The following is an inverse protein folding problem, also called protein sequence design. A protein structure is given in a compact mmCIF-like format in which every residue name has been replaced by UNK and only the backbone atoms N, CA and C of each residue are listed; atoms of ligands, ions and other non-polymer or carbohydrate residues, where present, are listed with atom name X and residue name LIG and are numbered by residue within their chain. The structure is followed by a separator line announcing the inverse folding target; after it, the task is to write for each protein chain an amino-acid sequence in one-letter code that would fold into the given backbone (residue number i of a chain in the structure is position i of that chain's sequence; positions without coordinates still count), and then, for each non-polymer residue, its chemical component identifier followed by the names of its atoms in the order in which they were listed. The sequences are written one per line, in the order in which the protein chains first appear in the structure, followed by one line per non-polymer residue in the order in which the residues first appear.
data_IF_997380861473
#
_entry.id   IF_997380861473
#
_cell.length_a   1.000
_cell.length_b   1.000
_cell.length_c   1.000
_cell.angle_alpha   90.00
_cell.angle_beta   90.00
_cell.angle_gamma   90.00
#
_symmetry.space_group_name_H-M   'P 1'
#
loop_
_entity.id
_entity.type
_entity.pdbx_description
1 polymer ?
#
# COMPACT_ATOMS: atom_id res chain seq x y z
N UNK A 1 -21.69 32.50 -9.95
CA UNK A 1 -20.85 31.49 -9.01
C UNK A 1 -19.57 31.76 -9.31
N UNK A 2 -19.02 32.12 -7.65
CA UNK A 2 -17.05 31.91 -8.00
C UNK A 2 -16.58 30.65 -7.94
N UNK A 3 -16.15 29.71 -8.76
CA UNK A 3 -15.67 28.49 -9.21
C UNK A 3 -14.38 28.64 -7.80
N UNK A 4 -14.70 27.85 -6.71
CA UNK A 4 -13.76 27.95 -5.92
C UNK A 4 -12.71 27.00 -6.57
N UNK A 5 -11.77 27.29 -7.36
CA UNK A 5 -11.13 26.11 -8.37
C UNK A 5 -10.65 24.95 -7.56
N UNK A 6 -10.08 24.93 -6.51
CA UNK A 6 -9.32 24.15 -5.63
C UNK A 6 -10.86 23.29 -4.93
N UNK A 7 -12.24 23.54 -4.97
CA UNK A 7 -12.90 22.47 -4.00
C UNK A 7 -13.04 21.33 -5.32
N UNK A 8 -12.12 20.19 -5.56
CA UNK A 8 -12.61 19.51 -6.37
C UNK A 8 -13.68 18.87 -6.39
N UNK A 9 -14.32 18.31 -5.28
CA UNK A 9 -15.90 17.89 -5.87
C UNK A 9 -16.58 18.76 -6.29
N UNK A 10 -16.74 20.25 -5.89
CA UNK A 10 -17.26 21.09 -7.04
C UNK A 10 -17.06 21.12 -8.42
N UNK A 11 -15.75 20.77 -8.91
CA UNK A 11 -15.11 20.78 -9.88
C UNK A 11 -15.77 19.12 -10.83
N UNK A 12 -15.98 18.21 -9.92
CA UNK A 12 -16.31 16.97 -10.61
C UNK A 12 -18.06 17.18 -10.56
N UNK A 13 -18.38 17.67 -9.92
CA UNK A 13 -19.55 18.03 -9.77
C UNK A 13 -20.30 18.84 -11.14
N UNK A 14 -19.36 19.83 -10.91
CA UNK A 14 -19.81 20.69 -12.29
C UNK A 14 -19.46 19.85 -13.96
N UNK A 15 -18.41 19.03 -13.87
CA UNK A 15 -18.28 18.69 -15.13
C UNK A 15 -19.01 17.68 -15.49
N UNK A 16 -19.89 17.27 -14.08
CA UNK A 16 -20.71 16.27 -14.66
C UNK A 16 -21.86 16.33 -14.98
N UNK A 17 -22.35 17.87 -14.23
CA UNK A 17 -23.88 18.80 -14.98
C UNK A 17 -23.53 19.28 -16.36
N UNK A 18 -22.51 19.88 -16.75
CA UNK A 18 -22.58 20.12 -18.02
C UNK A 18 -22.30 18.86 -18.82
N UNK A 19 -21.58 17.65 -18.83
CA UNK A 19 -21.52 16.67 -19.39
C UNK A 19 -23.08 15.87 -19.58
N UNK A 20 -24.07 15.96 -18.45
CA UNK A 20 -25.27 15.37 -18.48
C UNK A 20 -26.37 16.71 -19.71
N UNK A 21 -25.67 17.89 -19.70
CA UNK A 21 -26.52 18.59 -20.35
C UNK A 21 -26.12 18.59 -21.60
N UNK A 22 -25.02 17.35 -22.29
CA UNK A 22 -24.72 18.09 -23.52
C UNK A 22 -23.16 19.05 -23.70
N UNK A 23 -23.23 19.45 -23.00
CA UNK A 23 -21.93 20.32 -23.10
C UNK A 23 -20.78 20.59 -22.80
N UNK A 24 -20.35 19.07 -23.41
CA UNK A 24 -18.92 18.52 -23.47
C UNK A 24 -17.68 18.77 -23.50
N UNK A 25 -17.97 19.73 -24.23
CA UNK A 25 -16.19 21.10 -24.18
C UNK A 25 -16.13 21.94 -23.34
N UNK A 26 -17.27 22.26 -22.58
CA UNK A 26 -17.53 23.00 -21.20
C UNK A 26 -16.81 21.87 -20.34
N UNK A 27 -17.64 21.04 -20.23
CA UNK A 27 -16.97 19.58 -19.21
C UNK A 27 -15.74 19.40 -19.14
N UNK A 28 -14.69 19.68 -20.21
CA UNK A 28 -13.41 19.14 -20.05
C UNK A 28 -12.67 20.05 -18.94
N UNK A 29 -12.56 21.22 -19.05
CA UNK A 29 -12.24 22.24 -18.22
C UNK A 29 -11.84 21.56 -16.88
N UNK A 30 -13.32 21.79 -16.43
CA UNK A 30 -13.35 20.88 -15.13
C UNK A 30 -12.85 20.06 -14.90
N UNK A 31 -13.24 18.68 -15.71
CA UNK A 31 -12.86 17.85 -15.78
C UNK A 31 -11.02 17.58 -15.89
N UNK A 32 -10.25 18.32 -16.96
CA UNK A 32 -9.10 18.58 -16.74
C UNK A 32 -8.19 19.20 -15.06
N UNK A 33 -9.07 19.74 -14.58
CA UNK A 33 -8.19 20.20 -13.23
C UNK A 33 -8.36 19.29 -12.26
N UNK A 34 -9.78 18.15 -11.71
CA UNK A 34 -9.89 17.27 -11.33
C UNK A 34 -8.90 16.13 -11.50
N UNK A 35 -8.61 15.92 -12.82
CA UNK A 35 -7.61 14.89 -13.46
C UNK A 35 -6.32 14.92 -13.12
N UNK A 36 -6.06 15.83 -13.22
CA UNK A 36 -4.51 16.67 -12.90
C UNK A 36 -4.14 16.43 -11.04
N UNK A 37 -5.17 17.31 -10.48
CA UNK A 37 -5.16 17.53 -9.48
C UNK A 37 -5.46 16.37 -8.14
N UNK A 38 -6.69 15.27 -8.06
CA UNK A 38 -7.61 14.37 -7.84
C UNK A 38 -6.13 13.38 -7.29
N UNK A 39 -6.16 12.83 -6.14
CA UNK A 39 -5.55 11.43 -5.84
C UNK A 39 -6.72 10.71 -5.37
N UNK A 40 -8.03 10.84 -5.58
CA UNK A 40 -9.24 10.42 -5.69
C UNK A 40 -9.83 9.06 -6.71
N UNK A 41 -9.37 7.86 -6.37
CA UNK A 41 -9.64 7.20 -8.11
C UNK A 41 -11.04 7.52 -8.54
N UNK A 42 -12.00 7.00 -7.78
CA UNK A 42 -13.36 7.37 -8.50
C UNK A 42 -13.52 8.86 -9.17
N UNK A 43 -13.35 10.44 -8.92
CA UNK A 43 -12.83 11.00 -8.88
C UNK A 43 -12.28 11.63 -10.35
N UNK A 44 -10.99 10.83 -10.37
CA UNK A 44 -10.31 10.49 -11.88
C UNK A 44 -10.67 10.11 -12.79
N UNK A 45 -11.32 8.98 -12.60
CA UNK A 45 -11.93 7.85 -13.11
C UNK A 45 -12.95 8.60 -14.14
N UNK A 46 -13.71 8.88 -13.37
CA UNK A 46 -15.33 9.91 -14.03
C UNK A 46 -14.42 10.99 -14.48
N UNK A 47 -13.44 11.67 -14.19
CA UNK A 47 -12.91 12.87 -14.82
C UNK A 47 -12.44 12.29 -16.01
N UNK A 48 -11.67 11.74 -16.36
CA UNK A 48 -11.27 10.81 -17.50
C UNK A 48 -12.02 10.49 -18.99
N UNK A 49 -13.04 9.89 -18.22
CA UNK A 49 -14.31 9.33 -18.64
C UNK A 49 -14.74 10.77 -20.10
N UNK A 50 -14.48 11.84 -19.20
CA UNK A 50 -15.35 13.13 -19.59
C UNK A 50 -14.33 13.32 -20.40
N UNK A 51 -13.14 13.74 -20.64
CA UNK A 51 -11.56 13.89 -21.35
C UNK A 51 -11.93 13.02 -22.60
N UNK A 52 -12.55 12.07 -22.79
CA UNK A 52 -12.46 10.84 -23.67
C UNK A 52 -11.53 9.70 -23.43
N UNK A 53 -10.83 9.86 -22.29
CA UNK A 53 -9.95 8.89 -22.18
C UNK A 53 -10.74 7.56 -21.23
N UNK A 54 -10.36 6.37 -21.92
CA UNK A 54 -10.82 4.97 -21.29
C UNK A 54 -9.96 5.01 -20.34
N UNK A 55 -10.31 4.60 -18.80
CA UNK A 55 -9.86 3.82 -17.71
C UNK A 55 -10.51 2.37 -17.80
N UNK A 56 -9.78 1.28 -18.02
CA UNK A 56 -9.76 0.05 -17.72
C UNK A 56 -9.89 -0.27 -16.28
N UNK A 57 -11.02 0.42 -15.31
CA UNK A 57 -11.50 0.18 -13.93
C UNK A 57 -11.76 -1.23 -14.15
N UNK A 58 -12.23 -2.56 -14.28
CA UNK A 58 -12.11 -3.52 -14.13
C UNK A 58 -10.88 -4.50 -14.00
N UNK A 59 -10.97 -5.25 -13.09
CA UNK A 59 -8.93 -5.99 -13.10
C UNK A 59 -9.70 -7.49 -12.94
N UNK A 60 -9.24 -8.04 -13.78
CA UNK A 60 -9.37 -9.55 -14.29
C UNK A 60 -8.47 -10.28 -13.57
N UNK A 61 -9.04 -11.31 -12.93
CA UNK A 61 -8.32 -12.67 -12.61
C UNK A 61 -7.05 -13.25 -13.90
N UNK A 62 -6.48 -13.01 -12.85
CA UNK A 62 -5.17 -14.08 -13.38
C UNK A 62 -5.51 -15.19 -14.45
N UNK A 63 -4.73 -15.37 -15.87
CA UNK A 63 -5.13 -16.09 -16.65
C UNK A 63 -3.61 -17.05 -16.80
N UNK A 64 -3.80 -17.80 -17.76
CA UNK A 64 -2.64 -18.34 -18.66
C UNK A 64 -1.59 -17.15 -19.11
N UNK A 65 -0.66 -17.07 -18.58
CA UNK A 65 0.58 -16.44 -18.81
C UNK A 65 1.20 -16.78 -19.95
N UNK A 66 2.15 -16.30 -20.57
CA UNK A 66 3.04 -16.61 -21.78
C UNK A 66 4.37 -16.43 -20.79
N UNK A 67 5.33 -17.79 -20.99
CA UNK A 67 6.12 -17.92 -20.30
C UNK A 67 7.18 -17.78 -21.15
N UNK A 68 7.12 -18.02 -22.38
CA UNK A 68 8.54 -17.27 -23.53
C UNK A 68 9.00 -16.01 -23.56
N UNK A 69 8.30 -15.19 -23.10
CA UNK A 69 8.61 -13.59 -22.35
C UNK A 69 8.79 -12.94 -21.20
N UNK A 70 9.35 -12.10 -20.60
CA UNK A 70 9.14 -11.29 -19.84
C UNK A 70 8.13 -11.02 -19.25
N UNK A 71 7.69 -11.13 -18.46
CA UNK A 71 6.04 -10.77 -17.82
C UNK A 71 6.40 -10.08 -16.50
N UNK A 72 5.84 -8.66 -16.42
CA UNK A 72 5.37 -8.13 -14.69
C UNK A 72 4.56 -8.50 -14.83
N UNK A 73 3.65 -8.98 -13.48
CA UNK A 73 2.17 -9.00 -13.17
C UNK A 73 2.05 -7.84 -11.63
N UNK A 74 1.62 -6.95 -11.82
CA UNK A 74 1.23 -6.06 -10.79
C UNK A 74 -0.56 -6.56 -10.32
N UNK A 75 -0.37 -6.50 -8.82
CA UNK A 75 -1.60 -7.74 -8.23
C UNK A 75 -2.11 -6.67 -7.41
N UNK A 76 -3.21 -5.96 -7.15
CA UNK A 76 -3.71 -5.36 -5.85
C UNK A 76 -3.74 -5.84 -3.99
N UNK A 77 -3.24 -5.36 -3.82
CA UNK A 77 -3.49 -5.93 -2.35
C UNK A 77 -4.39 -4.82 -1.45
N UNK A 78 -5.77 -5.23 -1.31
CA UNK A 78 -6.44 -4.69 -0.58
C UNK A 78 -7.35 -3.70 -1.62
N UNK A 79 -8.29 -2.65 -0.89
CA UNK A 79 -8.45 -1.79 -1.53
C UNK A 79 -7.36 -0.62 -2.02
N UNK A 80 -7.43 -0.28 -3.61
CA UNK A 80 -6.06 0.19 -4.32
C UNK A 80 -6.80 1.16 -5.04
N UNK A 81 -5.91 2.42 -5.37
CA UNK A 81 -6.41 3.62 -6.70
C UNK A 81 -6.24 2.69 -7.87
N UNK A 82 -7.46 2.66 -8.78
CA UNK A 82 -7.46 1.91 -9.76
C UNK A 82 -6.26 2.41 -10.97
N UNK A 83 -6.37 3.91 -11.14
CA UNK A 83 -6.04 4.47 -12.18
C UNK A 83 -5.20 4.82 -12.17
N UNK A 84 -4.22 5.22 -10.95
CA UNK A 84 -2.93 5.07 -10.36
C UNK A 84 -2.18 3.58 -10.93
N UNK A 85 -2.65 2.80 -10.65
CA UNK A 85 -2.11 1.26 -11.14
C UNK A 85 -2.41 0.91 -12.37
N UNK A 86 -2.87 1.30 -13.05
CA UNK A 86 -3.31 1.78 -14.69
C UNK A 86 -1.84 2.64 -15.43
N UNK A 87 -1.98 3.78 -14.38
CA UNK A 87 -0.63 4.59 -15.14
C UNK A 87 0.76 4.24 -14.63
N UNK A 88 1.29 3.24 -13.42
CA UNK A 88 2.48 2.81 -13.54
C UNK A 88 2.10 1.27 -14.70
N UNK A 89 1.39 0.50 -14.66
CA UNK A 89 1.19 -0.37 -15.82
C UNK A 89 2.02 0.28 -17.02
N UNK A 90 1.50 1.52 -17.83
CA UNK A 90 1.88 2.01 -18.99
C UNK A 90 2.91 2.51 -18.61
N UNK A 91 3.42 2.93 -17.73
CA UNK A 91 4.59 3.76 -17.58
C UNK A 91 5.79 2.13 -17.28
N UNK A 92 5.84 1.35 -16.29
CA UNK A 92 6.48 0.38 -16.48
C UNK A 92 6.76 -0.65 -17.48
N UNK A 93 5.68 -0.75 -18.28
CA UNK A 93 5.63 -1.43 -19.83
C UNK A 93 5.95 -0.36 -20.61
N UNK A 94 5.84 0.75 -20.76
CA UNK A 94 7.21 1.68 -21.80
C UNK A 94 8.22 1.93 -21.05
N UNK A 95 8.84 1.84 -20.34
CA UNK A 95 10.27 1.67 -19.47
C UNK A 95 10.96 0.60 -19.53
N UNK A 96 10.07 -0.39 -19.02
CA UNK A 96 10.96 -1.76 -19.63
C UNK A 96 11.27 -2.10 -20.86
N UNK A 97 10.38 -2.40 -21.15
CA UNK A 97 10.11 -2.52 -23.26
C UNK A 97 9.27 -4.37 -22.81
N UNK A 98 8.86 -4.82 -21.51
CA UNK A 98 8.19 -6.23 -20.94
C UNK A 98 6.71 -6.25 -21.44
N UNK A 99 6.07 -7.25 -21.04
CA UNK A 99 4.95 -6.66 -21.19
C UNK A 99 4.49 -6.99 -19.58
N UNK A 100 3.25 -5.84 -18.88
CA UNK A 100 3.05 -5.41 -17.83
C UNK A 100 1.55 -5.55 -17.47
N UNK A 101 1.32 -6.91 -17.19
CA UNK A 101 -0.62 -7.11 -16.42
C UNK A 101 -0.51 -6.61 -15.12
N UNK A 102 -2.20 -5.58 -15.24
CA UNK A 102 -2.78 -5.83 -13.94
C UNK A 102 -3.91 -7.06 -13.75
N UNK A 103 -3.79 -7.85 -12.50
CA UNK A 103 -4.34 -8.89 -12.46
C UNK A 103 -4.69 -9.08 -10.50
N UNK A 104 -5.82 -9.63 -10.70
CA UNK A 104 -6.02 -10.20 -9.39
C UNK A 104 -5.74 -11.65 -8.97
N UNK A 105 -5.61 -12.11 -7.98
CA UNK A 105 -5.31 -13.45 -7.82
C UNK A 105 -6.51 -14.02 -6.78
N UNK A 106 -7.01 -14.96 -7.13
CA UNK A 106 -8.46 -15.41 -6.61
C UNK A 106 -7.94 -16.10 -4.83
N UNK A 107 -7.16 -16.09 -4.45
CA UNK A 107 -6.61 -16.92 -3.02
C UNK A 107 -5.72 -15.83 -2.55
N UNK A 108 -5.97 -14.69 -2.57
CA UNK A 108 -4.73 -13.84 -2.16
C UNK A 108 -5.37 -13.49 -0.75
N UNK A 109 -5.07 -13.97 0.27
CA UNK A 109 -5.28 -13.79 1.63
C UNK A 109 -4.89 -12.80 2.83
N UNK A 110 -5.24 -11.75 2.97
CA UNK A 110 -3.99 -10.59 3.65
C UNK A 110 -4.77 -11.03 4.91
N UNK A 111 -3.37 -10.91 5.60
CA UNK A 111 -3.28 -10.92 7.02
C UNK A 111 -3.65 -9.70 7.78
N UNK A 112 -4.22 -9.54 9.09
CA UNK A 112 -4.58 -8.18 9.66
C UNK A 112 -3.63 -7.33 9.72
N UNK A 113 -3.26 -6.03 10.24
CA UNK A 113 -2.21 -5.54 10.12
C UNK A 113 -1.93 -5.80 11.64
N UNK A 114 -0.43 -5.64 12.05
CA UNK A 114 0.27 -6.20 13.04
C UNK A 114 0.26 -5.23 14.08
N UNK A 115 0.64 -4.03 13.56
CA UNK A 115 0.56 -2.61 13.96
C UNK A 115 -0.57 -1.87 14.15
N UNK A 116 -1.44 -2.02 15.12
CA UNK A 116 -2.74 -1.38 14.99
C UNK A 116 -3.00 -0.48 16.32
N UNK A 117 -2.33 0.75 16.24
CA UNK A 117 -3.06 1.43 17.84
C UNK A 117 -3.92 1.66 18.77
N UNK A 118 -5.11 1.86 17.32
CA UNK A 118 -6.32 1.76 17.73
C UNK A 118 -6.83 0.52 18.57
N UNK A 119 -6.70 -0.48 17.30
CA UNK A 119 -7.34 -1.98 17.92
C UNK A 119 -6.58 -2.43 18.82
N UNK A 120 -5.50 -2.61 19.41
CA UNK A 120 -4.84 -2.46 20.46
C UNK A 120 -5.52 -1.86 21.70
N UNK A 121 -5.86 -0.43 21.49
CA UNK A 121 -6.25 0.31 22.64
C UNK A 121 -7.41 0.08 22.51
N UNK A 122 -8.56 -0.28 21.66
CA UNK A 122 -9.92 -1.04 21.88
C UNK A 122 -9.67 -2.42 22.51
N UNK A 123 -8.73 -3.35 22.12
CA UNK A 123 -8.82 -4.49 23.02
C UNK A 123 -8.47 -4.28 24.51
N UNK A 124 -7.58 -3.45 24.58
CA UNK A 124 -7.65 -3.35 26.15
C UNK A 124 -8.88 -2.21 27.30
N UNK A 125 -9.50 -1.51 25.98
CA UNK A 125 -10.63 -0.85 26.82
C UNK A 125 -12.08 -1.66 26.93
N UNK A 126 -11.64 -3.20 25.86
CA UNK A 126 -12.91 -4.22 26.45
C UNK A 126 -12.65 -4.97 27.22
N UNK A 127 -11.25 -5.15 27.69
CA UNK A 127 -10.48 -6.08 28.36
C UNK A 127 -10.99 -5.52 30.22
N UNK A 128 -10.84 -3.56 29.87
CA UNK A 128 -11.04 -2.95 31.31
C UNK A 128 -12.98 -2.77 31.03
N UNK A 129 -13.74 -3.16 30.59
CA UNK A 129 -15.13 -3.57 30.58
C UNK A 129 -15.62 -4.33 31.06
N UNK A 130 -15.21 -5.46 30.46
CA UNK A 130 -15.75 -7.07 31.06
C UNK A 130 -15.46 -6.64 32.68
N UNK A 131 -14.03 -6.39 33.08
CA UNK A 131 -13.71 -6.26 34.73
C UNK A 131 -15.03 -5.36 35.20
N UNK A 132 -15.33 -4.39 34.54
CA UNK A 132 -16.47 -3.32 35.20
C UNK A 132 -17.54 -4.04 35.40
N UNK A 133 -17.67 -4.74 34.27
CA UNK A 133 -18.97 -5.41 34.29
C UNK A 133 -19.17 -6.92 35.63
N UNK A 134 -18.43 -7.24 35.70
CA UNK A 134 -18.15 -7.99 36.98
C UNK A 134 -18.15 -7.35 38.18
N UNK A 135 -17.83 -6.50 38.40
CA UNK A 135 -17.92 -5.72 39.75
C UNK A 135 -19.26 -4.74 39.42
N UNK A 136 -19.69 -4.38 38.45
CA UNK A 136 -20.88 -4.05 39.07
C UNK A 136 -22.28 -4.39 37.90
N UNK A 137 -22.79 -5.64 37.63
CA UNK A 137 -23.26 -5.86 36.92
C UNK A 137 -24.93 -5.29 36.39
N UNK A 138 -25.58 -5.21 37.72
CA UNK A 138 -26.72 -4.18 37.22
C UNK A 138 -26.19 -2.45 36.77
N UNK A 139 -25.59 -2.08 37.55
CA UNK A 139 -24.77 -0.44 36.61
C UNK A 139 -24.86 -0.73 35.62
N UNK A 140 -24.05 -1.69 35.07
CA UNK A 140 -23.24 -2.07 34.06
C UNK A 140 -24.20 -1.79 33.07
N UNK A 141 -25.59 -2.91 33.32
CA UNK A 141 -26.54 -3.19 32.39
C UNK A 141 -27.35 -2.16 31.64
N UNK A 142 -27.53 -1.08 33.25
CA UNK A 142 -28.30 -0.48 33.26
C UNK A 142 -27.90 0.84 31.98
N UNK A 143 -26.10 1.02 32.18
CA UNK A 143 -25.75 2.20 31.45
C UNK A 143 -26.02 1.62 29.74
N UNK A 144 -25.47 0.70 29.98
CA UNK A 144 -25.34 -0.23 28.47
C UNK A 144 -26.91 0.19 28.22
N UNK A 145 -28.06 0.16 28.50
CA UNK A 145 -30.18 0.20 28.53
C UNK A 145 -29.71 1.45 27.87
N UNK A 146 -29.29 2.35 28.34
CA UNK A 146 -29.27 3.64 28.48
C UNK A 146 -28.15 4.06 27.40
N UNK A 147 -27.49 3.77 26.93
CA UNK A 147 -26.30 4.34 25.82
C UNK A 147 -26.88 3.54 24.70
N UNK A 148 -27.64 2.49 24.53
CA UNK A 148 -28.08 1.29 22.86
C UNK A 148 -29.38 1.11 23.31
N UNK A 149 -30.57 1.99 23.83
CA UNK A 149 -31.60 1.77 24.39
C UNK A 149 -32.46 0.74 22.99
N UNK A 150 -31.87 0.42 21.49
CA UNK A 150 -32.39 -0.26 20.86
C UNK A 150 -31.98 -2.18 21.01
N UNK A 151 -30.22 -1.69 21.00
CA UNK A 151 -29.85 -3.18 21.04
C UNK A 151 -29.79 -3.83 22.39
N UNK A 152 -29.80 -3.01 23.14
CA UNK A 152 -29.45 -3.19 24.61
C UNK A 152 -28.11 -3.77 25.27
N UNK A 153 -27.47 -3.85 24.21
CA UNK A 153 -26.52 -4.29 24.11
C UNK A 153 -24.95 -3.47 23.92
N UNK A 154 -23.76 -3.25 24.55
CA UNK A 154 -22.93 -2.79 23.89
C UNK A 154 -22.05 -3.72 22.35
N UNK A 155 -22.32 -3.67 21.33
CA UNK A 155 -21.44 -3.79 20.05
C UNK A 155 -19.57 -4.27 20.46
N UNK A 156 -19.53 -5.60 20.68
CA UNK A 156 -18.08 -5.39 21.26
C UNK A 156 -17.35 -5.93 19.74
N UNK A 157 -17.96 -5.88 19.14
CA UNK A 157 -17.21 -5.93 17.19
C UNK A 157 -17.11 -4.33 17.06
N UNK A 158 -17.58 -3.70 17.10
CA UNK A 158 -17.83 -1.50 17.79
C UNK A 158 -16.83 -0.88 17.65
N UNK A 159 -15.15 -1.04 17.71
CA UNK A 159 -14.03 -0.68 18.54
C UNK A 159 -14.20 0.99 18.96
N UNK A 160 -15.20 1.47 17.98
CA UNK A 160 -15.22 2.94 18.25
C UNK A 160 -16.39 3.09 19.38
N UNK A 161 -17.73 2.37 19.22
CA UNK A 161 -18.35 2.21 20.34
C UNK A 161 -17.73 1.59 21.69
N UNK A 162 -16.99 0.73 21.80
CA UNK A 162 -16.12 0.08 22.79
C UNK A 162 -15.73 1.23 23.39
N UNK A 163 -14.71 1.91 22.94
CA UNK A 163 -13.90 3.26 23.53
C UNK A 163 -14.60 4.30 23.86
N UNK A 164 -15.43 4.34 23.23
CA UNK A 164 -16.75 5.54 24.00
C UNK A 164 -17.39 5.19 24.94
N UNK A 165 -18.24 4.09 24.82
CA UNK A 165 -18.40 3.26 26.05
C UNK A 165 -17.86 3.44 27.54
N UNK A 166 -16.51 3.07 27.06
CA UNK A 166 -15.63 2.78 28.36
C UNK A 166 -15.64 4.51 28.98
N UNK A 167 -15.33 5.21 27.96
CA UNK A 167 -14.92 6.94 28.53
C UNK A 167 -16.70 7.32 29.15
N UNK A 168 -17.77 6.83 28.81
CA UNK A 168 -18.57 7.24 29.05
C UNK A 168 -18.92 6.72 30.90
N UNK A 169 -18.56 5.39 30.79
CA UNK A 169 -18.70 4.85 31.91
C UNK A 169 -17.68 5.39 32.95
N UNK A 170 -16.73 5.82 32.57
CA UNK A 170 -15.57 5.93 33.31
C UNK A 170 -16.27 7.41 33.70
N UNK A 171 -16.65 8.26 33.53
CA UNK A 171 -16.70 9.94 33.67
C UNK A 171 -17.60 9.86 34.58
N UNK A 172 -19.39 8.97 34.18
CA UNK A 172 -20.33 9.52 34.73
C UNK A 172 -20.87 8.05 36.03
N UNK A 173 -20.43 6.82 35.58
CA UNK A 173 -21.01 6.03 36.59
C UNK A 173 -19.76 5.76 37.91
N UNK A 174 -18.55 6.19 37.30
CA UNK A 174 -17.64 5.85 38.23
C UNK A 174 -17.22 7.53 38.93
N UNK A 175 -17.33 8.31 38.04
CA UNK A 175 -16.81 9.82 38.25
C UNK A 175 -15.75 10.30 37.98
N UNK A 176 -15.57 9.87 37.30
CA UNK A 176 -13.66 9.69 37.22
C UNK A 176 -13.56 10.47 35.57
N UNK A 177 -13.44 11.90 35.73
CA UNK A 177 -13.50 12.63 34.44
C UNK A 177 -12.11 12.43 34.06
N UNK A 178 -10.92 13.22 34.82
CA UNK A 178 -9.79 12.58 34.18
C UNK A 178 -9.17 11.64 33.64
N UNK A 179 -9.86 10.52 34.33
CA UNK A 179 -9.31 9.19 33.07
C UNK A 179 -10.04 8.71 32.53
N UNK A 180 -11.06 8.95 32.30
CA UNK A 180 -11.81 9.31 30.91
C UNK A 180 -11.32 10.26 29.85
N UNK A 181 -11.02 10.99 30.32
CA UNK A 181 -10.30 11.77 29.28
C UNK A 181 -8.84 11.92 28.86
N UNK A 182 -8.17 10.84 29.68
CA UNK A 182 -7.11 10.44 29.52
C UNK A 182 -7.08 9.30 28.51
N UNK A 183 -8.12 8.30 28.79
CA UNK A 183 -8.58 7.16 27.72
C UNK A 183 -8.67 7.84 25.72
N UNK A 184 -9.91 8.91 26.06
CA UNK A 184 -10.55 9.96 24.87
C UNK A 184 -8.80 10.51 24.20
N UNK A 185 -8.29 11.17 25.00
CA UNK A 185 -6.96 11.71 24.24
C UNK A 185 -5.91 10.06 24.14
N UNK A 186 -5.68 9.51 24.63
CA UNK A 186 -4.97 8.18 23.95
C UNK A 186 -5.90 7.63 22.67
N UNK A 187 -6.97 7.31 22.63
CA UNK A 187 -7.85 7.22 21.37
C UNK A 187 -7.51 8.19 19.71
N UNK A 188 -7.29 8.90 20.75
CA UNK A 188 -7.29 10.27 19.53
C UNK A 188 -6.10 10.61 18.57
N UNK A 189 -5.06 10.12 19.28
CA UNK A 189 -3.83 9.87 19.42
C UNK A 189 -3.60 8.40 18.28
N UNK A 190 -4.19 7.37 19.05
CA UNK A 190 -3.90 6.09 18.37
C UNK A 190 -4.99 6.08 16.78
N UNK A 191 -5.91 6.85 16.60
CA UNK A 191 -6.80 7.09 15.49
C UNK A 191 -5.62 7.67 14.35
N UNK A 192 -4.97 8.80 15.12
CA UNK A 192 -4.01 9.34 14.10
C UNK A 192 -2.51 8.49 13.76
N UNK A 193 -2.38 7.44 14.60
CA UNK A 193 -1.28 6.58 14.18
C UNK A 193 -1.62 5.31 12.92
N UNK A 194 -0.95 5.47 12.08
CA UNK A 194 -1.78 4.41 10.64
C UNK A 194 -1.10 2.86 11.38
N UNK A 195 -2.59 2.56 10.75
CA UNK A 195 -2.08 0.83 10.86
C UNK A 195 -1.56 0.51 9.78
N UNK A 196 -0.62 -0.66 10.29
CA UNK A 196 1.07 -1.07 9.56
C UNK A 196 0.61 -2.62 9.34
N UNK A 197 0.63 -2.77 8.02
CA UNK A 197 1.04 -4.33 7.42
C UNK A 197 2.60 -4.98 7.47
N UNK A 198 2.90 -6.18 7.74
CA UNK A 198 3.84 -6.65 7.82
C UNK A 198 4.50 -6.95 6.08
N UNK A 199 5.23 -6.68 5.64
CA UNK A 199 5.56 -6.66 3.90
C UNK A 199 5.88 -7.89 3.92
N UNK A 200 6.37 -8.38 4.92
CA UNK A 200 6.90 -10.10 4.59
C UNK A 200 5.69 -10.82 4.52
N UNK A 201 4.94 -11.04 5.36
CA UNK A 201 3.23 -11.60 5.08
C UNK A 201 2.92 -11.53 3.86
N UNK A 202 2.67 -9.92 3.65
CA UNK A 202 2.61 -9.46 2.28
C UNK A 202 3.07 -10.17 0.82
N UNK A 203 4.12 -9.95 1.30
CA UNK A 203 5.34 -11.25 0.07
C UNK A 203 4.86 -12.46 0.19
N UNK A 204 4.35 -13.16 1.29
CA UNK A 204 4.00 -14.64 1.73
C UNK A 204 3.07 -15.01 1.06
N UNK A 205 1.88 -14.78 1.18
CA UNK A 205 0.60 -14.25 0.50
C UNK A 205 0.64 -14.43 -0.68
N UNK A 206 1.28 -13.23 -1.34
CA UNK A 206 1.48 -13.24 -2.49
C UNK A 206 2.00 -14.17 -3.63
N UNK A 207 3.45 -14.79 -2.74
CA UNK A 207 3.76 -15.92 -3.17
C UNK A 207 2.53 -16.99 -3.34
N UNK A 208 2.11 -17.94 -2.08
CA UNK A 208 1.21 -18.73 -2.22
C UNK A 208 0.01 -18.33 -3.37
N UNK A 209 -0.52 -17.29 -3.70
CA UNK A 209 -1.46 -17.09 -4.63
C UNK A 209 -0.63 -17.33 -5.86
N UNK A 210 0.14 -16.81 -5.99
CA UNK A 210 0.97 -16.64 -7.67
C UNK A 210 1.57 -18.05 -7.53
N UNK A 211 2.02 -19.01 -7.04
CA UNK A 211 2.17 -20.34 -6.75
C UNK A 211 1.92 -21.56 -8.64
N UNK A 212 0.51 -21.30 -8.40
CA UNK A 212 -0.33 -21.95 -9.66
C UNK A 212 0.32 -21.44 -11.16
N UNK A 213 0.64 -20.11 -10.91
CA UNK A 213 1.10 -19.07 -12.18
C UNK A 213 2.75 -18.50 -11.96
N UNK A 214 3.39 -19.44 -11.38
CA UNK A 214 4.67 -19.31 -11.60
C UNK A 214 5.65 -19.59 -12.41
N UNK A 215 5.96 -19.07 -13.53
CA UNK A 215 7.14 -19.18 -14.58
C UNK A 215 8.11 -18.72 -14.36
N UNK A 216 8.98 -19.41 -15.36
CA UNK A 216 10.60 -18.73 -15.27
C UNK A 216 11.03 -17.34 -15.68
N UNK A 217 9.96 -16.91 -16.17
CA UNK A 217 10.30 -15.44 -16.58
C UNK A 217 8.91 -14.13 -16.00
N UNK A 218 8.10 -14.50 -15.47
CA UNK A 218 7.28 -13.93 -14.94
C UNK A 218 7.69 -13.48 -13.33
N UNK A 219 7.26 -12.28 -13.03
CA UNK A 219 7.68 -11.57 -11.71
C UNK A 219 6.36 -11.16 -11.33
N UNK A 220 6.04 -11.50 -9.61
CA UNK A 220 4.69 -10.61 -9.16
C UNK A 220 5.56 -9.18 -8.32
N UNK A 221 4.45 -8.08 -8.85
CA UNK A 221 4.96 -7.22 -8.00
C UNK A 221 3.15 -6.43 -7.02
N UNK A 222 2.93 -6.78 -5.45
CA UNK A 222 1.90 -6.09 -5.12
C UNK A 222 2.25 -4.71 -4.91
N UNK A 223 0.78 -4.50 -5.36
CA UNK A 223 0.87 -2.84 -5.19
C UNK A 223 -0.55 -2.80 -3.64
N UNK A 224 -0.16 -2.17 -2.83
CA UNK A 224 -1.15 -1.33 -1.87
C UNK A 224 -1.43 -0.11 -1.51
N UNK A 225 -2.26 0.04 -0.86
CA UNK A 225 -2.43 1.84 -0.48
C UNK A 225 -2.69 1.21 0.78
N UNK A 226 -2.29 0.29 1.87
CA UNK A 226 -1.84 -0.15 2.99
C UNK A 226 -1.00 0.49 3.31
N UNK A 227 -0.37 1.07 4.64
CA UNK A 227 1.42 0.91 5.48
C UNK A 227 1.73 -0.09 5.58
N UNK A 228 2.88 0.09 5.04
CA UNK A 228 3.85 -1.05 5.41
C UNK A 228 4.95 -0.85 6.00
N UNK A 229 5.63 -2.26 7.33
CA UNK A 229 6.52 -1.81 8.05
C UNK A 229 7.43 -3.88 7.90
N UNK A 230 8.34 -4.13 7.97
CA UNK A 230 8.99 -5.42 8.81
C UNK A 230 9.92 -5.12 9.58
N UNK A 231 10.00 -6.29 10.36
CA UNK A 231 11.47 -6.16 11.58
C UNK A 231 10.84 -4.90 12.37
N UNK A 232 12.35 -4.76 12.48
CA UNK A 232 12.29 -3.18 13.70
C UNK A 232 12.35 -1.82 12.83
N UNK A 233 11.96 -1.98 11.82
CA UNK A 233 11.77 -0.98 10.70
C UNK A 233 10.43 -0.05 10.88
N UNK A 234 10.60 0.95 10.79
CA UNK A 234 9.51 2.16 11.42
C UNK A 234 8.70 2.18 10.58
N UNK A 235 8.99 2.37 8.68
CA UNK A 235 8.36 1.39 7.43
C UNK A 235 8.96 1.37 6.43
N UNK A 236 8.66 0.99 5.38
CA UNK A 236 9.06 0.64 4.28
C UNK A 236 8.19 1.49 2.99
N UNK A 237 8.54 1.65 1.86
CA UNK A 237 7.69 2.18 0.48
C UNK A 237 7.63 0.34 -0.23
N UNK A 238 8.42 -0.33 -0.27
CA UNK A 238 8.28 -1.54 -0.61
C UNK A 238 9.33 -2.76 -0.11
N UNK A 239 8.96 -3.54 -0.46
CA UNK A 239 9.71 -5.03 -0.08
C UNK A 239 9.68 -6.42 -0.86
N UNK A 240 10.70 -7.16 -0.50
CA UNK A 240 10.78 -8.32 -1.59
C UNK A 240 11.37 -9.18 -1.19
N UNK A 241 11.02 -11.01 -1.72
CA UNK A 241 11.60 -12.09 -1.39
C UNK A 241 11.85 -12.53 -3.05
N UNK A 242 12.77 -12.97 -3.01
CA UNK A 242 13.14 -13.79 -4.66
C UNK A 242 12.51 -12.99 -5.65
N UNK A 243 11.57 -13.48 -6.38
CA UNK A 243 10.96 -13.31 -7.59
C UNK A 243 9.24 -12.24 -7.22
N UNK A 244 9.33 -12.30 -6.11
CA UNK A 244 8.28 -11.42 -5.65
C UNK A 244 8.55 -10.07 -4.84
N UNK A 245 8.00 -9.56 -4.65
CA UNK A 245 7.66 -7.73 -4.34
C UNK A 245 6.60 -7.33 -3.99
N UNK A 246 6.40 -6.33 -2.98
CA UNK A 246 5.34 -5.31 -2.58
C UNK A 246 5.67 -4.04 -2.53
N UNK A 247 4.95 -2.96 -2.84
CA UNK A 247 5.06 -1.88 -2.80
C UNK A 247 3.63 -1.36 -2.27
N UNK A 248 4.12 -0.18 -1.28
CA UNK A 248 3.04 0.82 -0.70
C UNK A 248 3.41 2.85 -1.32
N UNK A 249 2.31 2.90 -1.89
CA UNK A 249 1.83 4.17 -2.22
C UNK A 249 1.21 4.67 -1.23
N UNK A 250 1.15 4.33 0.27
CA UNK A 250 0.06 4.77 1.55
C UNK A 250 1.24 6.33 2.12
N UNK A 251 2.10 6.58 2.25
CA UNK A 251 3.30 6.99 2.17
C UNK A 251 3.67 8.40 1.45
N UNK A 252 2.90 8.18 0.18
CA UNK A 252 3.31 8.58 -1.00
C UNK A 252 2.02 9.85 -1.07
N UNK A 253 0.86 9.42 -0.52
CA UNK A 253 -0.70 10.29 -0.66
C UNK A 253 -0.18 11.77 -0.16
N UNK A 254 -1.41 12.44 -0.55
CA UNK A 254 -1.96 14.15 0.14
C UNK A 254 -2.00 13.73 1.36
N UNK A 255 -3.05 12.65 1.44
CA UNK A 255 -3.52 12.60 3.01
C UNK A 255 -2.22 12.08 3.93
N UNK A 256 -1.94 11.03 3.27
CA UNK A 256 -0.38 10.84 4.43
C UNK A 256 0.34 11.80 4.90
N UNK A 257 0.75 12.76 3.52
CA UNK A 257 1.61 13.80 3.31
C UNK A 257 1.77 14.59 4.08
N UNK A 258 -0.01 15.20 4.30
CA UNK A 258 -0.06 16.55 4.70
C UNK A 258 0.26 17.49 3.33
N UNK A 259 0.54 17.40 2.00
CA UNK A 259 0.97 18.28 0.93
C UNK A 259 -0.56 18.43 0.38
N UNK A 260 -0.78 19.17 -0.71
CA UNK A 260 -1.40 19.67 -1.04
C UNK A 260 -1.86 18.47 -2.32
N UNK A 261 -3.13 17.48 -2.57
CA UNK A 261 -2.86 16.53 -3.57
C UNK A 261 -2.25 17.18 -5.22
N UNK A 262 -1.73 15.96 -5.79
CA UNK A 262 -1.06 16.32 -7.35
C UNK A 262 -1.31 15.14 -7.86
N UNK A 263 -1.79 14.66 -8.96
CA UNK A 263 -1.38 13.26 -8.95
C UNK A 263 -0.07 13.08 -10.05
N UNK A 264 0.32 13.64 -10.66
CA UNK A 264 1.85 13.79 -11.29
C UNK A 264 2.94 13.52 -10.35
N UNK A 265 2.60 13.88 -9.35
CA UNK A 265 3.76 13.76 -7.56
C UNK A 265 3.52 12.23 -7.27
N UNK A 266 1.98 11.66 -7.07
CA UNK A 266 1.53 10.61 -6.56
C UNK A 266 2.19 9.58 -8.00
N UNK A 267 1.84 9.75 -8.63
CA UNK A 267 2.24 8.53 -10.20
C UNK A 267 3.84 7.97 -10.06
N UNK A 268 4.38 9.81 -9.69
CA UNK A 268 5.79 9.26 -10.04
C UNK A 268 6.57 8.91 -8.92
N UNK A 269 6.56 9.51 -7.69
CA UNK A 269 6.95 8.93 -6.25
C UNK A 269 6.78 6.76 -6.49
N UNK A 270 5.42 6.93 -6.71
CA UNK A 270 4.52 5.02 -6.76
C UNK A 270 5.61 4.54 -7.78
N UNK A 271 5.55 5.43 -8.96
CA UNK A 271 6.69 4.65 -10.39
C UNK A 271 7.77 4.43 -9.58
N UNK A 272 8.69 5.50 -9.12
CA UNK A 272 9.92 5.36 -9.33
C UNK A 272 10.43 4.15 -7.57
N UNK A 273 9.09 3.77 -6.81
CA UNK A 273 9.40 2.45 -6.15
C UNK A 273 9.17 1.55 -6.98
N UNK A 274 8.37 1.66 -7.89
CA UNK A 274 7.98 0.37 -8.55
C UNK A 274 8.77 -0.02 -9.44
N UNK A 275 9.44 1.13 -10.11
CA UNK A 275 10.69 0.48 -11.01
C UNK A 275 12.02 -0.35 -9.85
N UNK A 276 11.90 0.37 -8.23
CA UNK A 276 12.98 -0.03 -7.70
C UNK A 276 12.76 -1.36 -7.36
N UNK A 277 11.23 -1.89 -7.04
CA UNK A 277 10.76 -2.95 -7.17
C UNK A 277 10.86 -4.31 -8.26
N UNK A 278 10.69 -3.80 -9.34
CA UNK A 278 10.57 -4.16 -10.50
C UNK A 278 12.32 -4.91 -10.56
N UNK A 279 13.21 -3.66 -10.54
CA UNK A 279 14.50 -4.45 -10.80
C UNK A 279 15.26 -5.48 -9.32
N UNK A 280 14.20 -5.02 -8.47
CA UNK A 280 14.95 -5.76 -7.32
C UNK A 280 14.46 -7.81 -7.71
N UNK A 281 12.87 -7.62 -8.45
CA UNK A 281 12.16 -9.06 -8.85
C UNK A 281 13.35 -9.91 -9.75
N UNK A 282 13.95 -8.63 -10.81
CA UNK A 282 14.26 -8.89 -11.29
C UNK A 282 15.39 -9.37 -11.88
N UNK A 283 16.33 -9.58 -10.53
CA UNK A 283 18.08 -9.32 -9.91
C UNK A 283 18.80 -8.27 -10.54
N UNK A 284 18.18 -7.28 -10.96
CA UNK A 284 19.04 -5.74 -11.27
C UNK A 284 19.21 -5.33 -9.82
N UNK A 285 20.72 -4.70 -9.68
CA UNK A 285 21.41 -4.43 -8.93
C UNK A 285 21.15 -3.12 -8.47
N UNK A 286 21.01 -2.51 -6.84
CA UNK A 286 20.87 -1.37 -6.98
C UNK A 286 21.64 -0.48 -7.28
N UNK A 287 21.05 0.89 -7.80
CA UNK A 287 21.71 1.99 -7.80
C UNK A 287 22.53 2.81 -6.85
N UNK A 288 23.79 3.52 -7.02
CA UNK A 288 23.83 4.49 -5.97
C UNK A 288 23.84 5.83 -6.58
N UNK A 289 23.03 6.31 -7.50
CA UNK A 289 22.49 7.54 -8.32
C UNK A 289 21.30 7.99 -7.43
N UNK A 290 21.64 9.54 -6.68
CA UNK A 290 20.19 9.42 -6.10
C UNK A 290 18.93 9.87 -7.16
N UNK A 291 19.01 10.13 -8.53
CA UNK A 291 18.29 10.67 -9.01
C UNK A 291 17.39 9.26 -10.21
N UNK A 292 18.36 8.47 -10.32
CA UNK A 292 17.92 6.94 -10.37
C UNK A 292 16.64 6.68 -9.75
N UNK A 293 15.16 6.12 -10.80
CA UNK A 293 13.99 5.54 -9.63
C UNK A 293 14.83 3.61 -8.78
N UNK A 294 15.38 3.41 -9.26
CA UNK A 294 16.29 2.31 -8.26
C UNK A 294 17.24 2.79 -7.41
N UNK A 295 17.43 3.87 -6.57
CA UNK A 295 18.12 4.35 -5.52
C UNK A 295 17.35 4.14 -4.85
N UNK A 296 18.46 3.65 -3.25
CA UNK A 296 17.55 3.18 -2.41
C UNK A 296 17.64 4.49 -1.04
N UNK A 297 16.44 4.33 -0.82
CA UNK A 297 15.75 5.52 -0.32
C UNK A 297 15.36 4.85 1.51
N UNK A 298 15.42 5.59 2.29
CA UNK A 298 14.95 5.53 3.76
C UNK A 298 13.79 6.83 4.33
N UNK A 299 13.81 7.81 3.45
CA UNK A 299 12.96 9.00 3.30
C UNK A 299 12.23 9.72 2.21
N UNK A 300 11.03 10.24 2.52
CA UNK A 300 10.44 10.92 1.50
C UNK A 300 10.79 11.56 1.09
N UNK A 301 11.83 12.43 1.34
CA UNK A 301 13.18 13.48 0.85
C UNK A 301 13.76 13.49 -0.19
N UNK A 302 13.98 11.59 0.28
CA UNK A 302 15.39 11.38 -0.70
C UNK A 302 14.60 10.59 -1.97
N UNK A 303 13.18 10.12 -1.78
CA UNK A 303 12.36 9.46 -2.57
C UNK A 303 11.52 10.49 -3.70
N UNK A 304 11.85 11.60 -3.50
CA UNK A 304 11.24 13.04 -4.15
C UNK A 304 12.55 13.76 -4.84
N UNK A 305 13.88 13.02 -4.96
CA UNK A 305 15.25 13.64 -6.12
C UNK A 305 15.12 12.91 -7.08
N UNK A 306 13.92 11.47 -6.77
CA UNK A 306 14.30 10.41 -8.09
C UNK A 306 13.88 11.17 -9.02
N UNK A 307 14.01 11.07 -10.50
CA UNK A 307 13.62 11.64 -11.50
C UNK A 307 12.67 9.80 -12.01
N UNK A 308 12.18 10.10 -13.38
CA UNK A 308 11.59 9.27 -13.70
C UNK A 308 12.34 8.35 -15.25
N UNK A 309 13.71 8.81 -14.94
CA UNK A 309 14.81 8.29 -15.78
C UNK A 309 16.00 7.23 -15.31
N UNK A 310 15.78 5.91 -15.58
CA UNK A 310 16.66 4.96 -15.76
C UNK A 310 18.12 5.74 -15.40
N UNK A 311 19.33 5.56 -14.74
CA UNK A 311 20.61 5.97 -15.51
C UNK A 311 21.09 4.67 -16.12
N UNK A 312 22.65 5.10 -16.88
CA UNK A 312 22.96 3.91 -18.16
C UNK A 312 23.16 2.58 -17.07
N UNK A 313 23.46 2.26 -16.15
CA UNK A 313 24.12 1.14 -15.48
C UNK A 313 22.75 0.63 -15.04
N UNK A 314 21.47 0.88 -14.49
CA UNK A 314 19.95 0.23 -14.13
C UNK A 314 19.26 -0.18 -15.60
N UNK A 315 19.73 0.98 -16.80
CA UNK A 315 19.33 0.25 -18.39
C UNK A 315 20.10 -0.74 -18.76
N UNK A 316 21.25 -0.60 -18.45
CA UNK A 316 21.81 -1.92 -19.08
C UNK A 316 21.73 -3.42 -17.66
N UNK A 317 21.41 -3.05 -16.96
CA UNK A 317 20.61 -4.07 -15.61
C UNK A 317 19.96 -4.79 -16.12
N UNK A 318 18.54 -4.07 -16.34
CA UNK A 318 17.62 -4.91 -17.12
C UNK A 318 17.63 -5.45 -18.46
N UNK A 319 18.32 -4.86 -19.56
CA UNK A 319 18.89 -5.51 -20.58
C UNK A 319 19.58 -7.04 -20.56
N UNK A 320 20.14 -6.90 -19.47
CA UNK A 320 21.15 -8.05 -18.99
C UNK A 320 20.35 -9.72 -18.39
N UNK A 321 19.41 -8.28 -17.69
CA UNK A 321 18.30 -9.35 -17.03
C UNK A 321 17.22 -10.42 -17.62
N UNK A 322 16.90 -9.08 -19.14
CA UNK A 322 16.14 -10.16 -20.12
C UNK A 322 16.97 -10.84 -21.28
N UNK A 323 18.21 -10.30 -21.23
CA UNK A 323 18.86 -11.25 -22.16
C UNK A 323 19.82 -12.69 -21.38
N UNK A 324 19.93 -12.73 -20.09
CA UNK A 324 20.66 -13.84 -19.42
C UNK A 324 19.56 -15.04 -18.73
N UNK A 325 18.43 -14.72 -18.67
CA UNK A 325 17.44 -15.87 -18.35
C UNK A 325 17.01 -16.62 -19.77
N UNK A 326 17.42 -16.40 -20.68
CA UNK A 326 17.51 -17.11 -22.23
C UNK A 326 18.00 -18.21 -22.12
N UNK A 327 18.88 -18.42 -21.36
CA UNK A 327 19.16 -19.90 -21.16
C UNK A 327 19.37 -19.81 -19.97
N UNK A 328 18.43 -20.79 -19.42
CA UNK A 328 18.37 -21.42 -18.05
C UNK A 328 19.85 -22.21 -17.69
N UNK A 329 20.75 -21.66 -16.46
CA UNK A 329 22.02 -21.79 -16.07
C UNK A 329 21.80 -23.59 -15.57
N UNK A 330 22.50 -23.86 -17.25
CA UNK A 330 22.82 -25.56 -16.38
C UNK A 330 23.36 -25.88 -14.77
N UNK A 331 23.40 -26.56 -13.93
CA UNK A 331 23.56 -26.87 -12.50
C UNK A 331 24.64 -27.48 -12.62
N UNK A 332 25.28 -26.74 -11.73
CA UNK A 332 26.74 -27.09 -11.37
C UNK A 332 26.64 -28.51 -10.51
N UNK A 333 26.65 -29.24 -11.62
CA UNK A 333 26.98 -30.78 -10.81
C UNK A 333 28.29 -30.65 -11.00
N UNK A 334 28.69 -31.72 -9.46
CA UNK A 334 30.22 -31.74 -8.97
C UNK A 334 31.23 -31.70 -9.75
N UNK A 335 31.96 -30.78 -9.24
CA UNK A 335 33.78 -31.18 -8.79
C UNK A 335 33.98 -31.83 -7.67
N UNK A 336 34.11 -32.93 -7.57
CA UNK A 336 35.51 -33.22 -7.11
C UNK A 336 35.45 -32.84 -5.30
N UNK A 337 35.74 -33.83 -4.22
CA UNK A 337 36.69 -34.07 -3.07
C UNK A 337 38.27 -33.67 -3.20
N UNK A 338 38.29 -32.69 -2.51
CA UNK A 338 39.64 -32.73 -2.13
C UNK A 338 39.48 -32.19 -0.79
N UNK A 339 40.02 -32.95 0.27
CA UNK A 339 40.44 -32.86 1.35
C UNK A 339 40.88 -31.77 1.81
N UNK A 340 41.18 -30.81 3.06
CA UNK A 340 42.67 -30.81 3.76
C UNK A 340 42.51 -30.41 4.71
N UNK A 341 43.69 -31.19 5.47
CA UNK A 341 44.00 -31.40 7.07
C UNK A 341 43.85 -29.74 7.42
N UNK A 342 43.88 -29.99 8.78
CA UNK A 342 44.39 -29.68 9.98
C UNK A 342 44.12 -27.62 10.01
N UNK A 343 43.18 -27.25 11.28
CA UNK A 343 43.61 -26.16 11.95
C UNK A 343 45.13 -25.56 11.95
N UNK A 344 45.47 -24.32 12.66
CA UNK A 344 44.31 -23.75 13.72
C UNK A 344 44.21 -22.39 13.67
N UNK A 345 44.03 -21.78 14.93
CA UNK A 345 42.93 -20.56 14.72
C UNK A 345 43.93 -19.24 14.82
N UNK A 346 43.62 -17.94 15.20
CA UNK A 346 43.72 -17.07 15.44
C UNK A 346 42.34 -15.54 15.34
N UNK A 347 41.96 -15.36 16.45
CA UNK A 347 41.63 -13.64 16.98
C UNK A 347 41.39 -12.69 15.78
N UNK A 348 39.58 -12.35 16.00
CA UNK A 348 39.12 -11.23 15.92
C UNK A 348 39.57 -10.09 17.00
N UNK A 349 39.80 -8.72 16.54
CA UNK A 349 40.17 -7.28 17.64
C UNK A 349 39.21 -7.18 17.60
N UNK A 350 37.57 -6.44 18.29
CA UNK A 350 36.68 -6.13 18.66
C UNK A 350 37.15 -4.54 18.61
N UNK A 351 36.42 -3.60 17.92
CA UNK A 351 35.98 -1.91 18.33
C UNK A 351 34.73 -1.64 17.88
#
# INVERSE_FOLDING_TARGET
MRLYPLNLQYQMKYASLLNAMGENEQAKQPAGIVSRISENDKMVIMARSILGEKVDSEIKNIGELDDDRYTLVLVPIGDINIALVRDLQKKLKAKLGIEVFVRNLTELEIAPPKRDPFGELAKKAKDALDQLRERNPQGFGDMVAREFPISRKLPTDDNEAVVKFLCTYMGEALLNPIAAQRVYMAAARARQTPRQWDAGELVRALKVAAEPHQAAKVRFLGITGKDIYTRNYKYLFGWRVGRYGVISYRRFTAEFTGERPRRSRLVLRAYCQAMASAGHVFNVARCNDPTCPRAYVNSLAEQNAKTENLCHQCTTGFDRAFRRLKHPHRSRVDATSRSPTSRPATLYPGI
#
